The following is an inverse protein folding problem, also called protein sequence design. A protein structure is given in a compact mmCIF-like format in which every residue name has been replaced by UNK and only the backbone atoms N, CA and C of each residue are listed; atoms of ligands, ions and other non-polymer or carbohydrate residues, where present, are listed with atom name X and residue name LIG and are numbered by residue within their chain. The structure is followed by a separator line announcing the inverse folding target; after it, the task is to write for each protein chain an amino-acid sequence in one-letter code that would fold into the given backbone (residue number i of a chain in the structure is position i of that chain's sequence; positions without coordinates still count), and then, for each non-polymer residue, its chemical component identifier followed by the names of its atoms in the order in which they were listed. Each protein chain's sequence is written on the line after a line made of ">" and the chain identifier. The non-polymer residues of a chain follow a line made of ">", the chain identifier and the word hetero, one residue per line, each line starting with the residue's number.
data_IF_059396216816
#
_entry.id   IF_059396216816
#
_cell.length_a   1.000
_cell.length_b   1.000
_cell.length_c   1.000
_cell.angle_alpha   90.00
_cell.angle_beta   90.00
_cell.angle_gamma   90.00
#
_symmetry.space_group_name_H-M   'P 1'
#
loop_
_entity.id
_entity.type
_entity.pdbx_description
1 polymer ?
#
# COMPACT_ATOMS: atom_id res chain seq x y z
N UNK A 1 43.30 -0.33 35.26
CA UNK A 1 42.41 0.66 34.94
C UNK A 1 41.89 1.02 33.48
N UNK A 2 41.05 -0.01 33.27
CA UNK A 2 39.45 0.07 32.70
C UNK A 2 39.99 1.86 31.41
N UNK A 3 39.07 1.08 30.21
CA UNK A 3 37.84 1.35 29.72
C UNK A 3 37.55 2.60 29.48
N UNK A 4 36.60 2.92 28.37
CA UNK A 4 36.29 1.70 27.34
C UNK A 4 36.05 2.09 25.85
N UNK A 5 36.12 1.45 25.08
CA UNK A 5 36.07 2.10 23.82
C UNK A 5 34.44 1.49 23.17
N UNK A 6 33.21 2.26 23.48
CA UNK A 6 31.50 2.51 23.08
C UNK A 6 31.60 1.92 21.76
N UNK A 7 31.89 0.33 22.17
CA UNK A 7 31.46 -0.39 20.89
C UNK A 7 29.69 0.24 20.96
N UNK A 8 29.42 0.52 19.39
CA UNK A 8 27.84 0.53 19.62
C UNK A 8 27.02 -0.67 19.26
N UNK A 9 26.44 -0.84 20.47
CA UNK A 9 25.57 -2.02 20.71
C UNK A 9 24.73 -1.70 19.65
N UNK A 10 24.92 -2.77 19.06
CA UNK A 10 23.56 -3.00 17.89
C UNK A 10 22.53 -3.57 18.56
N UNK A 11 21.48 -2.99 18.60
CA UNK A 11 20.08 -3.33 19.20
C UNK A 11 20.06 -5.16 18.96
N UNK A 12 19.53 -5.46 20.03
CA UNK A 12 18.88 -7.18 20.37
C UNK A 12 17.95 -7.99 18.91
N UNK A 13 18.83 -8.91 18.89
CA UNK A 13 18.01 -9.21 17.52
C UNK A 13 16.39 -9.82 17.72
N UNK A 14 15.82 -9.82 19.22
CA UNK A 14 14.66 -9.50 19.57
C UNK A 14 13.83 -8.46 19.59
N UNK A 15 13.89 -7.32 18.99
CA UNK A 15 12.87 -6.10 18.78
C UNK A 15 13.16 -6.09 17.23
N UNK A 16 13.44 -7.22 16.35
CA UNK A 16 12.51 -7.01 15.02
C UNK A 16 11.09 -7.09 15.18
N UNK A 17 10.78 -5.46 14.99
CA UNK A 17 8.87 -5.38 14.93
C UNK A 17 8.67 -5.67 13.62
N UNK A 18 7.14 -6.00 13.52
CA UNK A 18 6.68 -5.95 12.02
C UNK A 18 6.58 -5.02 11.64
N UNK A 19 7.16 -5.38 10.52
CA UNK A 19 6.99 -4.04 9.22
C UNK A 19 6.28 -4.11 7.98
N UNK A 20 5.21 -3.24 7.92
CA UNK A 20 4.45 -3.32 6.51
C UNK A 20 5.13 -3.55 5.14
N UNK A 21 4.44 -4.52 4.47
CA UNK A 21 5.47 -4.78 3.42
C UNK A 21 3.99 -4.84 2.10
N UNK A 22 2.69 -4.72 2.71
CA UNK A 22 1.57 -4.69 1.32
C UNK A 22 0.31 -4.43 2.02
N UNK A 23 -0.33 -3.80 1.30
CA UNK A 23 -1.32 -2.92 1.73
C UNK A 23 -2.49 -3.71 0.07
N UNK A 24 -4.11 -4.23 0.53
CA UNK A 24 -4.46 -4.26 -0.52
C UNK A 24 -5.81 -3.98 -0.12
N UNK A 25 -6.76 -3.84 -1.47
CA UNK A 25 -7.92 -3.78 -1.08
C UNK A 25 -8.87 -5.76 -0.76
N UNK A 26 -9.67 -5.40 -0.62
CA UNK A 26 -10.41 -6.65 0.30
C UNK A 26 -11.03 -7.65 -0.94
N UNK A 27 -10.88 -7.11 -2.35
CA UNK A 27 -10.94 -8.25 -2.77
C UNK A 27 -9.14 -8.88 -3.42
N UNK A 28 -8.24 -8.52 -2.99
CA UNK A 28 -7.36 -8.97 -3.45
C UNK A 28 -6.62 -9.67 -2.20
N UNK A 29 -7.05 -9.46 -0.42
CA UNK A 29 -6.96 -10.04 -0.10
C UNK A 29 -6.21 -11.22 0.38
N UNK A 30 -7.10 -11.89 0.12
CA UNK A 30 -6.91 -13.78 0.24
C UNK A 30 -5.90 -14.41 -0.53
N UNK A 31 -5.76 -13.61 -2.39
CA UNK A 31 -5.11 -13.78 -2.97
C UNK A 31 -3.55 -13.16 -2.64
N UNK A 32 -3.23 -12.18 -2.31
CA UNK A 32 -2.41 -11.59 -1.27
C UNK A 32 -1.62 -12.59 -0.24
N UNK A 33 -2.30 -12.74 0.40
CA UNK A 33 -1.73 -13.91 1.64
C UNK A 33 -1.31 -14.92 1.23
N UNK A 34 -1.73 -15.67 -0.10
CA UNK A 34 -1.23 -16.80 -0.79
C UNK A 34 0.00 -16.87 -1.74
N UNK A 35 -0.15 -15.84 -2.18
CA UNK A 35 1.05 -15.02 -2.58
C UNK A 35 2.34 -14.80 -1.83
N UNK A 36 1.97 -14.58 -0.55
CA UNK A 36 3.10 -13.91 0.40
C UNK A 36 3.94 -15.42 0.63
N UNK A 37 2.52 -15.93 0.94
CA UNK A 37 3.16 -17.88 2.02
C UNK A 37 3.99 -18.39 0.85
N UNK A 38 3.70 -18.30 -0.75
CA UNK A 38 4.74 -18.63 -1.52
C UNK A 38 5.78 -17.94 -2.37
N UNK A 39 6.03 -16.59 -1.98
CA UNK A 39 7.40 -16.02 -2.07
C UNK A 39 8.11 -16.13 -0.90
N UNK A 40 7.77 -16.30 0.19
CA UNK A 40 8.32 -16.31 1.69
C UNK A 40 7.86 -17.24 2.60
N UNK A 41 8.13 -18.34 2.47
CA UNK A 41 7.83 -19.47 3.20
C UNK A 41 8.32 -19.59 4.66
N UNK A 42 9.56 -18.70 4.45
CA UNK A 42 10.34 -18.58 5.44
C UNK A 42 10.19 -17.34 6.90
N UNK A 43 9.10 -16.34 6.05
CA UNK A 43 8.84 -15.39 7.29
C UNK A 43 7.46 -15.46 7.54
N UNK A 44 7.30 -14.82 9.25
CA UNK A 44 5.95 -14.67 9.54
C UNK A 44 5.40 -13.72 9.15
N UNK A 45 3.94 -13.37 8.79
CA UNK A 45 3.15 -12.28 8.79
C UNK A 45 1.81 -11.92 9.70
N UNK A 46 1.41 -10.74 9.96
CA UNK A 46 0.59 -10.36 10.61
C UNK A 46 -0.40 -9.46 10.02
N UNK A 47 -1.33 -9.60 9.93
CA UNK A 47 -2.41 -8.88 8.92
C UNK A 47 -3.66 -7.43 10.14
N UNK A 48 -3.89 -6.69 9.40
CA UNK A 48 -4.55 -6.01 10.46
C UNK A 48 -5.52 -4.96 9.48
N UNK A 49 -6.13 -4.22 9.50
CA UNK A 49 -7.24 -3.51 8.68
C UNK A 49 -6.75 -2.20 9.14
N UNK A 50 -6.80 -1.53 8.20
CA UNK A 50 -6.94 -0.02 7.87
C UNK A 50 -7.92 1.11 6.65
N UNK A 51 -8.40 1.35 7.52
CA UNK A 51 -9.98 1.54 6.91
C UNK A 51 -10.59 0.30 6.11
N UNK A 52 -10.59 0.61 5.36
CA UNK A 52 -11.36 -1.06 3.91
C UNK A 52 -9.69 -1.88 3.84
N UNK A 53 -9.14 -1.55 3.79
CA UNK A 53 -7.84 -1.54 3.28
C UNK A 53 -7.16 -3.16 4.47
N UNK A 54 -6.22 -4.52 3.75
CA UNK A 54 -6.05 -5.31 4.41
C UNK A 54 -4.73 -4.90 4.34
N UNK A 55 -3.52 -4.50 5.58
CA UNK A 55 -1.61 -4.49 5.47
C UNK A 55 -1.83 -6.00 6.16
N UNK A 56 -0.50 -6.09 5.27
CA UNK A 56 0.22 -7.09 5.84
C UNK A 56 1.52 -6.61 6.30
N UNK A 57 1.68 -7.10 7.06
CA UNK A 57 3.44 -6.97 7.27
C UNK A 57 4.30 -8.19 8.05
N UNK A 58 5.63 -7.91 7.31
CA UNK A 58 6.20 -8.98 8.03
C UNK A 58 7.62 -9.03 8.71
N UNK A 59 7.79 -10.37 9.13
CA UNK A 59 8.81 -10.36 10.32
C UNK A 59 10.06 -11.69 9.45
N UNK A 60 11.51 -11.51 9.29
CA UNK A 60 11.86 -9.81 8.87
C UNK A 60 10.70 -9.10 8.36
N UNK A 61 11.51 -8.10 8.01
CA UNK A 61 10.90 -7.21 7.08
C UNK A 61 11.26 -7.63 5.35
N UNK A 62 10.51 -7.22 4.43
CA UNK A 62 11.19 -7.36 3.03
C UNK A 62 12.32 -6.43 2.93
N UNK A 63 13.62 -6.85 2.56
CA UNK A 63 14.62 -6.10 1.86
C UNK A 63 14.31 -5.88 0.39
N UNK A 64 15.23 -4.98 0.13
CA UNK A 64 14.98 -4.29 -1.28
C UNK A 64 14.44 -5.38 -2.42
N UNK A 65 15.28 -6.33 -2.70
CA UNK A 65 15.55 -7.99 -3.32
C UNK A 65 13.79 -8.61 -3.26
N UNK A 66 13.55 -8.64 -1.55
CA UNK A 66 12.29 -9.27 -1.49
C UNK A 66 11.50 -7.98 -1.87
N UNK A 67 11.14 -6.66 -1.46
CA UNK A 67 10.29 -6.05 -2.28
C UNK A 67 9.78 -6.04 -3.63
N UNK A 68 11.21 -5.94 -4.23
CA UNK A 68 11.28 -6.27 -5.60
C UNK A 68 10.49 -7.24 -6.38
N UNK A 69 10.82 -8.46 -5.81
CA UNK A 69 9.97 -9.77 -6.21
C UNK A 69 8.70 -9.90 -5.85
N UNK A 70 7.99 -9.16 -4.57
CA UNK A 70 6.53 -9.03 -4.47
C UNK A 70 6.00 -8.09 -5.47
N UNK A 71 6.90 -6.92 -5.97
CA UNK A 71 6.36 -6.13 -6.95
C UNK A 71 6.01 -6.30 -8.32
N UNK A 72 7.05 -7.00 -8.82
CA UNK A 72 6.84 -7.59 -10.04
C UNK A 72 5.74 -8.72 -10.06
N UNK A 73 5.36 -9.53 -8.97
CA UNK A 73 4.09 -10.24 -8.60
C UNK A 73 2.84 -10.00 -8.89
N UNK A 74 3.14 -8.29 -8.08
CA UNK A 74 1.79 -7.51 -7.73
C UNK A 74 1.45 -6.73 -9.23
N UNK A 75 2.16 -6.44 -10.06
CA UNK A 75 2.17 -5.96 -10.83
C UNK A 75 1.96 -7.04 -11.89
N UNK A 76 2.33 -7.69 -12.88
CA UNK A 76 2.02 -9.54 -13.27
C UNK A 76 0.49 -9.44 -12.89
N UNK A 77 -0.10 -8.97 -11.67
CA UNK A 77 -1.49 -9.60 -11.49
C UNK A 77 -2.49 -8.42 -11.75
N UNK A 78 -1.71 -6.82 -11.75
CA UNK A 78 -2.46 -5.86 -11.83
C UNK A 78 -2.63 -5.86 -13.55
N UNK A 79 -1.87 -6.47 -14.42
CA UNK A 79 -1.91 -6.77 -15.91
C UNK A 79 -2.75 -7.51 -16.28
N UNK A 80 -3.44 -8.90 -15.25
CA UNK A 80 -4.28 -9.50 -16.12
C UNK A 80 -5.36 -9.11 -16.39
N UNK A 81 -5.86 -10.05 -17.11
CA UNK A 81 -7.50 -9.31 -17.85
C UNK A 81 -8.49 -8.73 -16.75
N UNK A 82 -9.23 -9.34 -16.11
CA UNK A 82 -9.61 -9.26 -14.63
C UNK A 82 -9.40 -8.34 -14.01
N UNK A 83 -8.40 -8.26 -13.78
CA UNK A 83 -7.34 -7.17 -13.19
C UNK A 83 -7.44 -5.42 -13.60
N UNK A 84 -7.53 -5.53 -14.82
CA UNK A 84 -7.04 -4.45 -15.84
C UNK A 84 -8.78 -4.01 -16.03
N UNK A 85 -9.54 -4.88 -15.89
CA UNK A 85 -11.07 -4.80 -16.04
C UNK A 85 -11.86 -4.00 -14.73
N UNK A 86 -11.34 -4.15 -13.98
CA UNK A 86 -11.44 -3.94 -12.57
C UNK A 86 -10.64 -2.36 -12.11
N UNK A 87 -9.65 -1.67 -13.35
CA UNK A 87 -8.58 -0.93 -12.65
C UNK A 87 -7.91 -0.69 -11.84
N UNK A 88 -7.25 -2.06 -11.25
CA UNK A 88 -6.29 -2.52 -10.30
C UNK A 88 -5.24 -1.44 -10.53
N UNK A 89 -4.53 -1.35 -9.45
CA UNK A 89 -3.12 -0.72 -9.56
C UNK A 89 -2.50 -1.32 -8.60
N UNK A 90 -1.33 -1.75 -8.51
CA UNK A 90 -0.68 -2.23 -8.34
C UNK A 90 0.65 -0.95 -8.45
N UNK A 91 1.41 -0.52 -7.23
CA UNK A 91 2.30 0.89 -7.11
C UNK A 91 3.40 0.08 -5.46
N UNK A 92 4.13 1.29 -5.36
CA UNK A 92 4.76 1.65 -4.23
C UNK A 92 4.47 2.46 -3.68
N UNK A 93 4.13 2.75 -2.06
CA UNK A 93 4.40 4.22 -1.57
C UNK A 93 5.80 4.21 -0.43
N UNK A 94 5.88 5.02 -0.50
CA UNK A 94 7.31 5.73 0.77
C UNK A 94 6.20 6.86 1.49
N UNK A 95 6.24 6.87 3.01
CA UNK A 95 5.53 8.07 3.88
C UNK A 95 6.23 7.70 4.93
N UNK A 96 6.40 8.78 5.66
CA UNK A 96 6.54 8.36 7.00
C UNK A 96 6.42 7.04 8.13
N UNK A 97 5.66 6.17 7.64
CA UNK A 97 6.20 5.39 8.16
C UNK A 97 6.66 4.06 7.42
N UNK A 98 6.98 4.42 6.43
CA UNK A 98 8.24 3.44 5.71
C UNK A 98 7.73 3.48 4.23
N UNK A 99 8.35 2.18 3.74
CA UNK A 99 8.31 1.60 1.94
C UNK A 99 7.55 0.82 2.48
N UNK A 100 6.38 0.68 1.38
CA UNK A 100 4.86 -0.38 1.39
C UNK A 100 4.82 -0.32 0.08
N UNK A 101 4.07 -1.70 0.09
CA UNK A 101 3.81 -2.11 -2.01
C UNK A 101 2.06 -2.10 -1.23
N UNK A 102 1.33 -1.49 -2.54
CA UNK A 102 0.34 -1.29 -2.72
C UNK A 102 -0.55 -2.47 -3.98
N UNK A 103 -1.81 -3.36 -3.93
CA UNK A 103 -2.69 -3.77 -5.01
C UNK A 103 -3.64 -3.30 -4.44
N UNK A 104 -4.20 -1.80 -5.34
CA UNK A 104 -5.23 -0.87 -4.89
C UNK A 104 -6.44 -1.90 -6.43
N UNK A 105 -7.67 -2.13 -5.61
CA UNK A 105 -8.98 -2.10 -6.37
C UNK A 105 -9.96 -0.93 -6.11
N UNK A 106 -10.11 0.42 -7.15
CA UNK A 106 -10.58 1.20 -6.79
C UNK A 106 -12.49 1.13 -6.63
N UNK A 107 -12.77 1.99 -5.62
CA UNK A 107 -14.39 2.25 -5.24
C UNK A 107 -14.78 2.57 -5.92
N UNK A 108 -16.10 2.08 -6.21
CA UNK A 108 -17.12 3.21 -6.98
C UNK A 108 -17.45 4.10 -5.98
N UNK A 109 -17.62 5.44 -6.81
CA UNK A 109 -17.12 6.89 -6.13
C UNK A 109 -18.58 7.24 -5.43
N UNK A 110 -20.27 6.30 -5.30
CA UNK A 110 -21.06 5.78 -4.56
C UNK A 110 -21.20 4.83 -3.19
N UNK A 111 -19.80 4.39 -3.89
CA UNK A 111 -19.66 3.26 -2.52
C UNK A 111 -18.79 3.93 -1.47
N UNK A 112 -17.95 4.72 -1.89
CA UNK A 112 -17.22 5.62 -0.86
C UNK A 112 -17.59 6.07 0.31
N UNK A 113 -17.38 5.57 1.45
CA UNK A 113 -17.72 5.71 2.93
C UNK A 113 -16.62 6.59 3.98
N UNK A 114 -15.58 6.64 3.50
CA UNK A 114 -14.60 7.31 3.74
C UNK A 114 -13.31 6.86 4.48
N UNK A 115 -12.44 7.30 4.18
CA UNK A 115 -10.82 7.00 4.93
C UNK A 115 -10.13 6.89 3.54
N UNK A 116 -8.65 5.94 3.77
CA UNK A 116 -7.94 6.48 2.86
C UNK A 116 -8.33 5.13 1.22
N UNK A 117 -8.20 5.57 0.59
CA UNK A 117 -8.07 4.14 -0.78
C UNK A 117 -8.03 5.32 -2.32
N UNK A 118 -8.45 4.61 -3.20
CA UNK A 118 -8.48 5.02 -4.80
C UNK A 118 -10.01 4.62 -5.23
N UNK A 119 -10.43 5.74 -5.53
CA UNK A 119 -12.08 6.05 -5.87
C UNK A 119 -12.19 6.26 -7.22
N UNK A 120 -13.12 5.52 -7.58
CA UNK A 120 -13.55 5.58 -9.33
C UNK A 120 -14.36 4.46 -10.01
N UNK A 121 -14.01 4.04 -10.92
CA UNK A 121 -13.28 4.56 -12.24
C UNK A 121 -14.01 6.19 -12.51
N UNK A 122 -14.00 6.84 -13.06
CA UNK A 122 -13.88 8.51 -13.75
C UNK A 122 -13.44 8.63 -15.18
N UNK A 123 -14.47 9.26 -15.98
CA UNK A 123 -14.29 9.26 -17.66
C UNK A 123 -13.20 9.96 -17.73
N UNK A 124 -13.14 11.13 -16.72
CA UNK A 124 -12.21 12.52 -17.18
C UNK A 124 -11.37 13.20 -15.67
N UNK A 125 -10.15 13.39 -15.80
CA UNK A 125 -9.17 14.09 -14.65
C UNK A 125 -9.84 15.17 -14.05
N UNK A 126 -10.66 16.15 -14.60
CA UNK A 126 -11.82 16.92 -14.04
C UNK A 126 -12.81 16.38 -13.09
N UNK A 127 -13.30 15.22 -13.75
CA UNK A 127 -14.31 14.54 -12.62
C UNK A 127 -13.86 14.00 -11.41
N UNK A 128 -12.73 13.22 -12.16
CA UNK A 128 -11.89 12.94 -10.71
C UNK A 128 -11.27 13.85 -9.62
N UNK A 129 -10.82 14.88 -10.14
CA UNK A 129 -9.88 16.27 -9.69
C UNK A 129 -11.60 16.42 -8.89
N UNK A 130 -12.48 16.97 -9.11
CA UNK A 130 -14.10 17.85 -8.46
C UNK A 130 -14.70 16.71 -7.43
N UNK A 131 -14.52 15.73 -7.97
CA UNK A 131 -14.91 14.87 -6.92
C UNK A 131 -14.05 14.54 -5.62
N UNK A 132 -12.54 14.20 -6.14
CA UNK A 132 -12.06 14.44 -4.65
C UNK A 132 -12.15 15.89 -3.94
N UNK A 133 -12.07 17.12 -4.14
CA UNK A 133 -12.22 18.21 -3.87
C UNK A 133 -13.16 18.75 -3.04
N UNK A 134 -14.49 17.31 -3.37
CA UNK A 134 -15.96 17.48 -2.62
C UNK A 134 -16.00 16.78 -1.76
N UNK A 135 -15.10 15.56 -1.19
CA UNK A 135 -14.81 14.88 -0.61
C UNK A 135 -14.61 15.23 0.99
N UNK A 136 -13.65 16.24 0.81
CA UNK A 136 -12.87 17.33 1.80
C UNK A 136 -13.28 16.65 3.46
N UNK A 137 -12.77 15.20 3.82
CA UNK A 137 -12.42 15.09 5.12
C UNK A 137 -11.56 15.85 5.77
N UNK A 138 -11.66 16.53 7.17
CA UNK A 138 -11.17 17.29 7.36
C UNK A 138 -9.10 16.98 7.37
N UNK A 139 -8.68 15.48 6.99
CA UNK A 139 -7.40 14.91 7.47
C UNK A 139 -6.86 14.61 6.44
N UNK A 140 -7.51 14.37 4.78
CA UNK A 140 -7.33 13.80 3.46
C UNK A 140 -7.05 14.80 2.24
N UNK A 141 -5.79 13.84 2.04
CA UNK A 141 -6.04 14.83 0.77
C UNK A 141 -6.07 13.48 -0.11
N UNK A 142 -6.58 14.77 -1.67
CA UNK A 142 -7.22 14.10 -2.59
C UNK A 142 -6.18 13.90 -3.96
N UNK A 143 -5.46 13.50 -4.91
CA UNK A 143 -4.92 13.27 -6.07
C UNK A 143 -5.54 12.42 -7.11
N UNK A 144 -5.39 12.89 -7.94
CA UNK A 144 -6.03 12.42 -9.71
C UNK A 144 -5.35 12.06 -10.10
N UNK A 145 -4.91 10.51 -10.58
CA UNK A 145 -4.13 9.84 -11.18
C UNK A 145 -4.95 8.87 -12.67
N UNK A 146 -4.29 8.62 -13.70
CA UNK A 146 -4.63 7.55 -14.51
C UNK A 146 -4.07 6.22 -14.77
N UNK A 147 -4.93 5.25 -14.46
CA UNK A 147 -5.27 4.13 -14.63
C UNK A 147 -5.44 3.06 -16.06
N UNK A 148 -4.83 3.29 -16.89
CA UNK A 148 -5.12 2.27 -18.08
C UNK A 148 -6.41 3.56 -18.76
N UNK A 149 -7.44 3.57 -18.98
CA UNK A 149 -7.89 4.25 -19.93
C UNK A 149 -8.91 5.06 -18.73
N UNK A 150 -9.07 4.58 -17.50
CA UNK A 150 -9.71 5.73 -16.37
C UNK A 150 -9.03 6.47 -15.79
N UNK A 151 -9.63 7.52 -15.05
CA UNK A 151 -9.24 8.42 -13.75
C UNK A 151 -9.55 7.89 -12.84
N UNK A 152 -8.31 8.14 -11.98
CA UNK A 152 -9.37 7.60 -10.35
C UNK A 152 -9.07 8.87 -9.66
N UNK A 153 -9.20 8.70 -8.22
CA UNK A 153 -9.37 9.43 -7.48
C UNK A 153 -8.41 8.87 -5.95
N UNK A 154 -7.17 9.11 -5.63
CA UNK A 154 -6.59 8.67 -4.16
C UNK A 154 -6.59 9.71 -3.38
N UNK A 155 -6.94 9.09 -2.18
CA UNK A 155 -7.15 9.26 -1.13
C UNK A 155 -6.40 9.00 0.04
N UNK A 156 -5.54 10.05 0.82
CA UNK A 156 -4.19 9.80 1.54
C UNK A 156 -4.24 11.07 2.76
N UNK A 157 -3.63 10.47 4.21
CA UNK A 157 -3.61 11.04 4.97
C UNK A 157 -2.29 12.38 4.51
N UNK A 158 -2.77 13.61 4.83
CA UNK A 158 -1.96 14.70 4.55
C UNK A 158 -0.47 14.77 5.09
N UNK A 159 -0.64 13.80 6.49
CA UNK A 159 0.66 13.73 7.24
C UNK A 159 1.59 12.67 6.59
N UNK A 160 1.39 11.75 5.68
CA UNK A 160 2.34 10.56 4.86
C UNK A 160 2.94 11.20 4.17
N UNK A 161 3.12 12.53 3.38
CA UNK A 161 3.83 12.78 2.45
C UNK A 161 5.18 12.95 3.37
N UNK A 162 6.20 12.67 2.88
CA UNK A 162 7.61 13.45 3.01
C UNK A 162 7.81 14.38 1.97
N UNK A 163 8.41 15.66 3.47
CA UNK A 163 8.67 16.52 2.18
C UNK A 163 9.74 16.41 1.26
N UNK A 164 9.59 16.82 0.19
CA UNK A 164 10.29 16.86 -0.94
C UNK A 164 11.86 17.34 -0.68
#
# INVERSE_FOLDING_TARGET
>A
MNDGEARAELPPEDEVRFAEALRVSPEAAELAASLLLALFPNRSWARAHVGRLTAYSARPPLDQTGARRLFDKLFELSERQEWRARHAVAREVTDVAGRRLELLVPVPPEEYEGGEGLVGPFATFEDANAWGMGVQARELAADALQAGDAWLCELFRLGELLED
#
